data_IF_860937031803
#
_entry.id   IF_860937031803
#
_cell.length_a   1.000
_cell.length_b   1.000
_cell.length_c   1.000
_cell.angle_alpha   90.00
_cell.angle_beta   90.00
_cell.angle_gamma   90.00
#
_symmetry.space_group_name_H-M   'P 1'
#
loop_
_entity.id
_entity.type
_entity.pdbx_description
1 polymer ?
#
# COMPACT_ATOMS: atom_id res chain seq x y z
N UNK A 1 8.20 12.08 8.85
CA UNK A 1 6.77 12.27 8.85
C UNK A 1 6.71 10.90 8.55
N UNK A 2 6.49 9.78 9.61
CA UNK A 2 6.17 8.17 9.70
C UNK A 2 4.95 8.12 8.35
N UNK A 3 4.84 7.69 7.30
CA UNK A 3 4.44 7.60 6.28
C UNK A 3 3.41 6.15 6.74
N UNK A 4 3.89 5.51 7.07
CA UNK A 4 3.22 3.68 7.69
C UNK A 4 3.82 3.49 9.11
N UNK A 5 3.32 2.59 10.19
CA UNK A 5 3.13 2.29 10.77
C UNK A 5 2.34 1.15 11.45
N UNK A 6 3.26 0.59 11.97
CA UNK A 6 3.05 -1.11 12.51
C UNK A 6 2.05 -1.57 13.83
N UNK A 7 0.70 -1.90 13.43
CA UNK A 7 -0.10 -1.72 14.77
C UNK A 7 -0.77 -3.21 14.99
N UNK A 8 0.84 -4.53 15.51
CA UNK A 8 0.50 -5.39 15.64
C UNK A 8 0.91 -6.09 14.73
N UNK A 9 -0.06 -7.02 13.96
CA UNK A 9 0.17 -7.85 12.61
C UNK A 9 -0.26 -6.99 11.45
N UNK A 10 -1.06 -5.95 11.38
CA UNK A 10 -1.34 -5.01 10.51
C UNK A 10 -0.56 -3.75 10.45
N UNK A 11 -0.81 -2.59 9.19
CA UNK A 11 0.04 -1.94 8.71
C UNK A 11 -0.93 -0.64 8.83
N UNK A 12 -0.80 0.53 9.82
CA UNK A 12 -1.55 1.84 9.21
C UNK A 12 -0.78 2.58 8.34
N UNK A 13 -1.06 2.81 7.03
CA UNK A 13 -1.08 3.38 6.24
C UNK A 13 -1.72 4.83 6.02
N UNK A 14 -0.92 5.73 5.83
CA UNK A 14 -1.10 7.09 5.51
C UNK A 14 -1.85 7.11 4.08
N UNK A 15 -2.87 8.26 4.32
CA UNK A 15 -4.00 7.84 3.08
C UNK A 15 -3.61 8.65 2.28
N UNK A 16 -2.89 9.68 2.61
CA UNK A 16 -2.03 10.54 1.45
C UNK A 16 -1.25 9.86 0.90
N UNK A 17 -0.67 8.71 1.32
CA UNK A 17 0.52 7.55 0.86
C UNK A 17 -0.25 7.13 -1.07
N UNK A 18 -1.20 6.67 0.10
CA UNK A 18 -1.87 5.71 -1.43
C UNK A 18 -2.58 6.53 -2.08
N UNK A 19 -3.79 7.35 -2.17
CA UNK A 19 -3.81 8.70 -2.52
C UNK A 19 -2.96 9.16 -3.69
N UNK A 20 -1.61 9.56 -3.16
CA UNK A 20 -0.68 10.15 -3.86
C UNK A 20 -0.08 8.93 -5.18
N UNK A 21 -0.44 7.85 -4.93
CA UNK A 21 -0.02 6.57 -5.80
C UNK A 21 -0.67 6.58 -6.68
N UNK A 22 -2.44 6.60 -6.33
CA UNK A 22 -3.26 5.60 -7.08
C UNK A 22 -4.19 7.32 -7.67
N UNK A 23 -4.11 8.35 -7.25
CA UNK A 23 -4.13 9.93 -7.94
C UNK A 23 -6.01 9.16 -7.60
N UNK A 24 -6.04 9.54 -6.06
CA UNK A 24 -7.12 9.13 -5.51
C UNK A 24 -6.96 10.64 -4.50
N UNK A 25 -8.28 11.53 -4.29
CA UNK A 25 -8.51 12.45 -2.85
C UNK A 25 -7.86 11.32 -1.62
N UNK A 26 -7.45 11.96 -0.83
CA UNK A 26 -7.17 10.91 0.58
C UNK A 26 -8.19 11.27 1.50
N UNK A 27 -8.77 11.84 1.20
CA UNK A 27 -10.53 11.38 2.03
C UNK A 27 -11.65 10.57 1.05
N UNK A 28 -11.28 9.80 -0.08
CA UNK A 28 -11.60 9.09 -0.35
C UNK A 28 -11.43 7.86 -0.50
N UNK A 29 -9.96 7.40 0.51
CA UNK A 29 -8.92 6.58 -0.01
C UNK A 29 -9.87 5.39 1.06
N UNK A 30 -10.12 6.02 2.43
CA UNK A 30 -10.80 5.04 3.52
C UNK A 30 -12.61 4.61 2.97
N UNK A 31 -13.14 5.26 2.52
CA UNK A 31 -14.43 5.12 1.79
C UNK A 31 -14.45 3.67 0.72
N UNK A 32 -13.57 3.98 -0.74
CA UNK A 32 -12.99 3.30 -1.07
C UNK A 32 -12.12 1.82 -0.53
N UNK A 33 -11.39 1.83 0.62
CA UNK A 33 -10.75 0.73 0.59
C UNK A 33 -12.08 -0.08 1.09
N UNK A 34 -13.27 0.39 2.22
CA UNK A 34 -14.57 -0.15 3.01
C UNK A 34 -15.11 -0.58 1.93
N UNK A 35 -15.15 -0.08 0.48
CA UNK A 35 -16.29 -0.91 -0.41
C UNK A 35 -15.59 -1.34 -1.07
N UNK A 36 -14.52 -2.11 -1.05
CA UNK A 36 -13.54 -2.88 -1.58
C UNK A 36 -13.02 -2.68 -3.01
N UNK A 37 -13.25 -1.49 -3.58
CA UNK A 37 -12.68 -0.99 -4.67
C UNK A 37 -11.36 -0.77 -4.78
N UNK A 38 -10.56 -0.81 -3.81
CA UNK A 38 -9.05 -0.13 -3.83
C UNK A 38 -8.82 -1.82 -3.34
N UNK A 39 -8.37 -2.73 -4.29
CA UNK A 39 -7.74 -3.98 -3.55
C UNK A 39 -6.91 -4.05 -2.74
N UNK A 40 -6.45 -4.33 -1.52
CA UNK A 40 -5.55 -4.61 -0.64
C UNK A 40 -5.00 -6.11 -0.79
N UNK A 41 -3.35 -6.04 -0.87
CA UNK A 41 -2.77 -7.60 -0.81
C UNK A 41 -1.61 -7.30 0.29
N UNK A 42 -1.32 -7.91 1.80
CA UNK A 42 -0.36 -7.71 2.58
C UNK A 42 -0.21 -9.55 2.41
N UNK A 43 1.57 -9.48 2.51
CA UNK A 43 2.60 -10.59 2.31
C UNK A 43 3.38 -9.97 3.69
N UNK A 44 3.56 -11.22 4.30
CA UNK A 44 4.71 -11.29 4.93
C UNK A 44 6.01 -11.98 4.26
N UNK A 45 7.05 -11.16 4.46
CA UNK A 45 8.66 -12.43 4.52
C UNK A 45 9.01 -13.27 4.91
N UNK A 46 9.33 -14.20 4.56
CA UNK A 46 9.90 -15.06 5.53
C UNK A 46 11.19 -15.45 5.33
N UNK A 47 12.15 -16.41 5.71
CA UNK A 47 13.16 -16.55 5.53
C UNK A 47 14.09 -15.57 5.47
N UNK A 48 14.73 -15.33 4.02
CA UNK A 48 15.63 -14.53 4.05
C UNK A 48 15.40 -12.99 3.77
N UNK A 49 13.83 -12.93 3.68
CA UNK A 49 13.29 -11.25 3.55
C UNK A 49 12.22 -11.42 5.34
N UNK A 50 12.60 -12.51 5.91
CA UNK A 50 11.68 -12.49 7.66
C UNK A 50 11.95 -10.80 7.73
N UNK A 51 10.85 -10.24 8.49
CA UNK A 51 11.07 -9.03 8.99
C UNK A 51 10.81 -8.29 7.81
N UNK A 52 10.39 -8.28 6.70
CA UNK A 52 9.78 -7.55 5.53
C UNK A 52 8.41 -7.49 5.51
N UNK A 53 7.80 -7.07 4.92
CA UNK A 53 6.20 -7.04 4.41
C UNK A 53 6.05 -6.07 3.23
N UNK A 54 5.06 -6.43 2.30
CA UNK A 54 5.12 -6.21 1.03
C UNK A 54 3.32 -5.60 1.10
N UNK A 55 2.97 -4.63 0.94
CA UNK A 55 1.81 -4.01 0.63
C UNK A 55 1.50 -3.37 -0.55
N UNK A 56 0.58 -4.23 -1.28
CA UNK A 56 0.40 -3.92 -2.36
C UNK A 56 -1.23 -3.62 -2.94
N UNK A 57 -1.67 -2.34 -3.52
CA UNK A 57 -2.46 -1.44 -3.49
C UNK A 57 -2.99 -1.48 -4.94
N UNK A 58 -4.24 -1.82 -4.96
CA UNK A 58 -4.45 -1.93 -6.79
C UNK A 58 -6.03 -1.15 -7.21
N UNK A 59 -5.93 -0.44 -7.93
CA UNK A 59 -7.11 0.10 -8.19
C UNK A 59 -7.09 0.85 -9.62
N UNK A 60 -8.34 0.39 -10.26
CA UNK A 60 -8.38 1.24 -12.11
C UNK A 60 -7.13 1.03 -12.54
N UNK A 61 -6.36 -0.08 -12.88
CA UNK A 61 -5.47 -0.35 -13.54
C UNK A 61 -4.26 0.41 -12.97
N UNK A 62 -3.73 0.62 -11.45
CA UNK A 62 -3.23 1.33 -11.45
C UNK A 62 -2.64 0.57 -9.87
N UNK A 63 -1.09 0.41 -9.36
CA UNK A 63 -0.73 -0.59 -8.89
C UNK A 63 0.35 -0.10 -7.60
N UNK A 64 0.16 0.20 -6.40
CA UNK A 64 0.73 0.57 -5.62
C UNK A 64 1.61 -0.80 -4.87
N UNK A 65 2.84 -0.33 -4.87
CA UNK A 65 3.49 -1.70 -4.24
C UNK A 65 4.55 -0.93 -2.78
N UNK A 66 4.72 -1.48 -1.94
CA UNK A 66 5.10 -0.70 -0.65
C UNK A 66 5.79 -2.08 0.19
N UNK A 67 7.13 -1.89 0.23
CA UNK A 67 8.11 -3.14 0.93
C UNK A 67 8.18 -2.02 2.04
N UNK A 68 8.30 -2.72 3.74
CA UNK A 68 7.80 -2.14 4.78
C UNK A 68 8.97 -3.34 5.83
N UNK A 69 10.04 -2.81 6.61
CA UNK A 69 10.54 -3.25 7.34
C UNK A 69 9.86 -3.04 8.72
N UNK A 70 10.11 -4.06 9.70
CA UNK A 70 9.76 -4.30 10.87
C UNK A 70 9.37 -3.20 11.61
N UNK A 71 10.19 -2.34 11.71
CA UNK A 71 10.04 -0.51 12.27
C UNK A 71 8.80 0.12 11.66
N UNK A 72 8.26 0.11 10.74
CA UNK A 72 7.40 0.83 9.61
C UNK A 72 8.03 1.25 8.31
N UNK A 73 8.95 1.32 8.54
CA UNK A 73 10.09 2.39 7.39
C UNK A 73 9.75 1.61 6.12
N UNK A 74 9.09 2.73 5.07
CA UNK A 74 9.34 2.47 3.80
C UNK A 74 11.07 1.76 3.08
N UNK A 75 11.05 0.30 2.68
CA UNK A 75 12.53 0.42 2.31
C UNK A 75 12.39 0.32 0.54
N UNK A 76 11.10 0.17 0.15
CA UNK A 76 11.08 0.11 -1.45
C UNK A 76 9.42 0.79 -1.44
N UNK A 77 9.21 1.75 -2.72
CA UNK A 77 7.77 2.06 -3.34
C UNK A 77 8.32 2.12 -3.86
N UNK A 78 6.81 1.26 -5.10
CA UNK A 78 6.83 1.38 -6.54
C UNK A 78 5.42 1.33 -7.34
N UNK A 79 5.06 2.16 -7.83
CA UNK A 79 4.30 2.88 -8.87
C UNK A 79 4.01 1.87 -9.84
N UNK A 80 3.08 1.37 -10.19
CA UNK A 80 3.13 0.84 -11.88
C UNK A 80 1.15 1.55 -12.52
N UNK A 81 1.16 2.04 -13.19
CA UNK A 81 -0.16 2.74 -14.00
C UNK A 81 0.04 1.31 -14.84
N UNK A 82 -0.68 0.89 -14.95
CA UNK A 82 -1.07 -0.27 -16.42
C UNK A 82 -2.03 0.46 -17.79
N UNK A 83 -2.39 1.06 -17.63
CA UNK A 83 -3.27 2.03 -18.31
C UNK A 83 -4.69 1.24 -18.44
N UNK A 84 -5.44 1.78 -18.92
CA UNK A 84 -6.88 1.05 -19.30
C UNK A 84 -6.06 0.30 -20.34
N UNK A 85 -6.00 -0.98 -20.29
CA UNK A 85 -5.60 -2.26 -21.35
C UNK A 85 -6.60 -1.96 -22.61
N UNK A 86 -6.45 -1.41 -24.07
CA UNK A 86 -7.53 -1.67 -24.60
C UNK A 86 -8.44 -2.75 -24.99
#
# INVERSE_FOLDING_TARGET
MADITRDGEDFVVAAEVIATALHLAPADVPGLLRAGSIKTLSEEGVGDDEGRWRLTFNHNGRRLRLVVDATGAIVTRSVVDFGRTP
#
